data_IF_483098065938
#
_entry.id   IF_483098065938
#
_cell.length_a   1.000
_cell.length_b   1.000
_cell.length_c   1.000
_cell.angle_alpha   90.00
_cell.angle_beta   90.00
_cell.angle_gamma   90.00
#
_symmetry.space_group_name_H-M   'P 1'
#
loop_
_entity.id
_entity.type
_entity.pdbx_description
1 polymer ?
#
# COMPACT_ATOMS: atom_id res chain seq x y z
N UNK A 1 4.46 -4.69 -7.24
CA UNK A 1 5.36 -5.18 -6.66
C UNK A 1 5.06 -6.49 -5.79
N UNK A 2 5.46 -7.67 -6.42
CA UNK A 2 5.39 -8.75 -5.55
C UNK A 2 6.86 -9.09 -5.19
N UNK A 3 6.54 -9.64 -3.96
CA UNK A 3 8.30 -10.03 -3.33
C UNK A 3 7.87 -11.39 -2.52
N UNK A 4 8.97 -12.37 -3.02
CA UNK A 4 9.39 -13.52 -2.39
C UNK A 4 10.14 -13.44 -1.36
N UNK A 5 10.25 -14.14 -0.19
CA UNK A 5 11.06 -14.44 0.74
C UNK A 5 10.99 -15.92 0.61
N UNK A 6 12.26 -16.36 0.92
CA UNK A 6 12.82 -17.97 0.68
C UNK A 6 11.57 -18.79 -0.65
N UNK A 7 11.19 -18.12 -1.62
CA UNK A 7 10.50 -18.56 -2.14
C UNK A 7 9.46 -18.73 -2.11
N UNK A 8 8.92 -17.75 -0.90
CA UNK A 8 7.33 -17.78 -0.30
C UNK A 8 7.09 -16.42 -0.74
N UNK A 9 6.03 -16.04 -1.04
CA UNK A 9 5.06 -14.98 -1.72
C UNK A 9 4.92 -14.45 -0.10
N UNK A 10 5.85 -13.21 0.33
CA UNK A 10 5.57 -12.62 1.38
C UNK A 10 4.85 -11.14 1.38
N UNK A 11 4.90 -10.31 0.10
CA UNK A 11 4.17 -9.14 -0.22
C UNK A 11 3.29 -9.18 -1.50
N UNK A 12 2.12 -8.64 -1.59
CA UNK A 12 1.84 -7.90 -2.37
C UNK A 12 1.43 -6.46 -2.62
N UNK A 13 1.58 -6.08 -3.57
CA UNK A 13 1.42 -4.59 -3.54
C UNK A 13 1.69 -3.87 -4.79
N UNK A 14 1.72 -2.54 -5.11
CA UNK A 14 1.68 -1.81 -6.40
C UNK A 14 2.41 -0.75 -6.04
N UNK A 15 3.07 -0.32 -7.38
CA UNK A 15 3.67 1.38 -6.96
C UNK A 15 2.85 2.06 -7.44
N UNK A 16 2.11 3.54 -7.78
CA UNK A 16 1.48 4.70 -8.14
C UNK A 16 2.11 5.74 -8.01
N UNK A 17 1.68 6.32 -8.88
CA UNK A 17 2.39 8.04 -9.40
C UNK A 17 1.28 8.24 -9.97
N UNK A 18 0.83 10.12 -9.29
CA UNK A 18 -0.26 10.76 -9.59
C UNK A 18 -0.06 12.17 -9.47
N UNK A 19 0.10 12.78 -10.61
CA UNK A 19 -0.19 14.58 -10.27
C UNK A 19 -1.52 14.81 -10.30
N UNK A 20 -1.17 16.23 -8.72
CA UNK A 20 -2.29 16.54 -8.45
C UNK A 20 -1.73 18.03 -8.43
N UNK A 21 -2.89 18.70 -7.54
CA UNK A 21 -2.80 20.30 -7.54
C UNK A 21 -3.06 20.67 -5.81
N UNK A 22 -1.95 21.08 -4.90
CA UNK A 22 -1.87 21.52 -3.89
C UNK A 22 -2.67 22.41 -3.30
N UNK A 23 -3.69 22.43 -3.37
CA UNK A 23 -4.87 23.70 -3.01
C UNK A 23 -4.84 24.26 -1.35
N UNK A 24 -4.44 23.06 -0.88
CA UNK A 24 -3.83 23.67 1.00
C UNK A 24 -3.00 24.25 0.87
N UNK A 25 -1.74 24.12 0.26
CA UNK A 25 -0.59 24.43 1.23
C UNK A 25 0.03 25.08 0.57
N UNK A 26 0.41 24.61 -1.17
CA UNK A 26 0.78 25.61 -2.13
C UNK A 26 0.19 26.17 -2.90
N UNK A 27 -1.39 26.76 -2.32
CA UNK A 27 -2.15 27.10 -3.70
C UNK A 27 -2.33 27.19 -5.15
N UNK A 28 -2.53 26.09 -5.09
CA UNK A 28 -2.87 25.11 -6.13
C UNK A 28 -1.66 24.43 -7.64
N UNK A 29 -0.32 24.99 -6.66
CA UNK A 29 0.43 24.55 -7.66
C UNK A 29 0.70 23.42 -7.83
N UNK A 30 1.41 22.53 -8.68
CA UNK A 30 1.37 21.05 -9.13
C UNK A 30 1.84 20.45 -8.34
N UNK A 31 1.83 19.75 -8.55
CA UNK A 31 2.38 18.20 -7.04
C UNK A 31 2.62 16.61 -7.64
N UNK A 32 3.53 16.13 -7.80
CA UNK A 32 4.02 14.41 -8.02
C UNK A 32 3.78 14.03 -6.90
N UNK A 33 2.67 12.79 -6.70
CA UNK A 33 2.72 11.94 -5.66
C UNK A 33 3.04 10.84 -5.97
N UNK A 34 4.17 10.10 -5.25
CA UNK A 34 4.84 9.00 -5.76
C UNK A 34 4.89 7.98 -4.58
N UNK A 35 4.21 6.76 -4.79
CA UNK A 35 4.25 5.77 -3.18
C UNK A 35 3.88 4.88 -3.83
N UNK A 36 4.07 3.63 -2.76
CA UNK A 36 3.02 1.60 -2.85
C UNK A 36 2.62 1.69 -1.53
N UNK A 37 1.47 1.07 -2.19
CA UNK A 37 0.64 0.10 -1.42
C UNK A 37 0.57 -1.01 -1.08
N UNK A 38 0.54 -1.99 -0.07
CA UNK A 38 0.78 -3.10 -0.36
C UNK A 38 0.45 -4.15 1.02
N UNK A 39 0.21 -5.28 1.06
CA UNK A 39 -0.18 -6.25 2.04
C UNK A 39 1.53 -7.08 2.23
N UNK A 40 1.86 -6.94 3.68
CA UNK A 40 3.59 -7.45 3.60
C UNK A 40 2.69 -8.84 5.31
N UNK A 41 3.59 -9.48 4.82
CA UNK A 41 3.44 -10.69 6.21
C UNK A 41 4.71 -10.18 6.75
N UNK A 42 4.78 -10.14 8.13
CA UNK A 42 5.57 -9.94 9.58
C UNK A 42 5.65 -11.13 10.30
N UNK A 43 4.85 -12.24 10.05
CA UNK A 43 5.01 -13.86 10.84
C UNK A 43 4.14 -14.45 9.95
N UNK A 44 4.17 -15.87 10.45
CA UNK A 44 3.03 -16.80 9.99
C UNK A 44 1.83 -16.64 9.87
N UNK A 45 1.15 -15.70 10.98
CA UNK A 45 -0.17 -15.17 10.87
C UNK A 45 -0.44 -13.51 10.89
N UNK A 46 0.58 -13.03 11.02
CA UNK A 46 0.35 -11.17 10.88
C UNK A 46 0.87 -10.61 9.49
N UNK A 47 0.06 -9.85 9.15
CA UNK A 47 -0.12 -9.51 7.43
C UNK A 47 -0.53 -8.07 8.25
N UNK A 48 0.25 -7.00 7.56
CA UNK A 48 0.36 -5.43 7.98
C UNK A 48 -0.42 -5.19 6.49
N UNK A 49 -1.21 -4.18 6.70
CA UNK A 49 -1.39 -2.75 4.93
C UNK A 49 0.25 -1.86 5.28
N UNK A 50 0.68 -2.09 4.81
CA UNK A 50 2.28 -0.96 4.30
C UNK A 50 1.82 -0.30 3.36
N UNK A 51 2.26 1.23 2.94
CA UNK A 51 2.32 2.14 2.48
C UNK A 51 3.33 3.43 2.60
N UNK A 52 3.78 3.90 1.25
CA UNK A 52 4.59 4.75 1.03
C UNK A 52 4.27 5.53 -0.03
N UNK A 53 4.55 6.88 1.09
CA UNK A 53 3.94 8.46 0.50
C UNK A 53 4.99 9.01 0.23
N UNK A 54 5.01 9.89 -0.98
CA UNK A 54 6.21 11.07 -0.74
C UNK A 54 5.55 12.12 -2.02
N UNK A 55 5.82 13.31 -1.64
CA UNK A 55 5.36 14.34 -2.23
C UNK A 55 6.29 14.90 -3.01
N UNK A 56 6.38 15.88 -4.10
CA UNK A 56 7.52 15.96 -5.07
C UNK A 56 6.85 17.53 -5.54
N UNK A 57 7.32 18.75 -5.27
CA UNK A 57 6.58 19.63 -5.57
C UNK A 57 7.29 19.98 -6.82
N UNK A 58 6.64 20.31 -7.69
CA UNK A 58 7.00 20.99 -9.38
C UNK A 58 7.39 21.82 -9.38
N UNK A 59 8.58 22.84 -9.84
CA UNK A 59 8.42 23.88 -10.39
C UNK A 59 8.20 24.05 -11.92
N UNK A 60 7.88 25.44 -11.90
CA UNK A 60 7.98 25.49 -13.77
C UNK A 60 9.03 25.53 -13.92
N UNK A 61 10.31 25.83 -13.44
CA UNK A 61 11.49 25.48 -13.99
C UNK A 61 12.51 24.21 -14.14
N UNK A 62 11.18 23.76 -13.79
CA UNK A 62 11.19 22.00 -13.86
C UNK A 62 12.16 20.98 -12.93
N UNK A 63 12.43 22.22 -11.67
CA UNK A 63 13.30 21.48 -10.68
C UNK A 63 12.11 20.77 -10.01
N UNK A 64 12.53 19.82 -8.65
CA UNK A 64 11.35 18.89 -8.26
C UNK A 64 12.38 18.74 -6.93
N UNK A 65 11.24 19.29 -6.14
CA UNK A 65 11.69 19.19 -4.44
C UNK A 65 10.92 18.23 -3.95
N UNK A 66 11.67 17.20 -3.51
CA UNK A 66 11.44 16.31 -2.45
C UNK A 66 10.55 16.98 -0.89
N UNK A 67 9.45 16.58 -0.20
CA UNK A 67 8.93 16.76 1.13
C UNK A 67 8.21 15.83 0.99
N UNK A 68 8.44 15.34 2.49
CA UNK A 68 7.27 14.05 3.53
C UNK A 68 6.35 14.70 3.66
N UNK A 69 5.22 13.67 3.61
CA UNK A 69 4.43 14.09 4.42
C UNK A 69 4.45 14.12 6.02
N UNK A 70 3.74 14.94 6.71
CA UNK A 70 3.20 14.82 8.32
C UNK A 70 2.67 13.79 8.18
N UNK A 71 1.10 13.44 7.45
CA UNK A 71 0.60 12.53 7.77
C UNK A 71 -0.14 12.10 6.43
N UNK A 72 -0.37 10.57 6.31
CA UNK A 72 -1.19 10.61 5.13
C UNK A 72 -2.00 9.26 5.55
N UNK A 73 -3.27 8.90 4.49
CA UNK A 73 -3.98 7.56 4.42
C UNK A 73 -4.17 7.23 3.10
N UNK A 74 -4.64 5.84 3.20
CA UNK A 74 -5.60 5.84 1.61
C UNK A 74 -6.43 4.75 2.02
N UNK A 75 -7.73 5.57 1.00
CA UNK A 75 -9.38 4.88 1.00
C UNK A 75 -8.95 4.14 -0.38
N UNK A 76 -9.72 2.75 0.02
CA UNK A 76 -10.31 1.40 -0.51
C UNK A 76 -11.77 1.56 -0.56
N UNK A 77 -12.20 1.91 -1.66
CA UNK A 77 -13.07 2.13 -1.84
C UNK A 77 -14.06 2.89 -0.92
N UNK A 78 -15.14 2.62 0.23
CA UNK A 78 -15.36 3.42 1.76
C UNK A 78 -14.86 3.28 2.34
N UNK A 79 -13.73 2.47 2.85
CA UNK A 79 -12.39 2.52 3.50
C UNK A 79 -11.35 3.14 3.98
N UNK A 80 -11.11 3.93 4.91
CA UNK A 80 -10.26 4.96 4.75
C UNK A 80 -8.86 4.28 6.11
N UNK A 81 -8.19 3.94 5.36
CA UNK A 81 -6.90 2.77 6.27
C UNK A 81 -5.88 4.23 6.87
N UNK A 82 -6.20 4.46 8.14
CA UNK A 82 -5.07 5.03 8.91
C UNK A 82 -4.04 4.13 9.35
N UNK A 83 -3.02 4.55 9.31
CA UNK A 83 -1.64 4.79 10.11
C UNK A 83 -1.74 4.03 11.52
N UNK A 84 -1.73 2.90 11.94
CA UNK A 84 -0.90 2.90 13.62
C UNK A 84 0.48 3.17 13.88
N UNK A 85 1.41 2.77 12.85
CA UNK A 85 2.69 2.98 12.87
C UNK A 85 3.01 3.77 11.45
N UNK A 86 4.13 4.68 11.80
CA UNK A 86 4.51 5.63 11.03
C UNK A 86 6.26 5.64 11.01
N UNK A 87 6.86 5.74 10.09
CA UNK A 87 8.23 5.65 10.09
C UNK A 87 8.93 6.32 9.34
N UNK A 88 10.27 7.10 9.39
CA UNK A 88 11.07 7.92 8.11
C UNK A 88 11.75 6.75 7.16
N UNK A 89 11.25 7.61 6.02
CA UNK A 89 12.47 6.75 5.09
C UNK A 89 13.45 7.01 4.53
N UNK A 90 14.50 6.45 4.27
CA UNK A 90 15.88 6.35 3.89
C UNK A 90 15.74 6.82 2.51
N UNK A 91 14.48 7.06 2.16
CA UNK A 91 14.49 7.61 0.56
C UNK A 91 13.84 9.47 0.67
N UNK A 92 14.33 10.25 0.52
CA UNK A 92 13.87 11.86 0.83
C UNK A 92 13.11 12.24 0.27
N UNK A 93 11.68 12.72 0.71
CA UNK A 93 10.84 13.00 0.62
C UNK A 93 9.65 11.62 0.56
N UNK A 94 9.91 10.67 1.49
CA UNK A 94 9.13 9.93 1.85
C UNK A 94 8.65 9.71 3.29
N UNK A 95 7.89 8.98 3.42
CA UNK A 95 7.72 8.76 4.51
C UNK A 95 6.19 7.24 4.48
N UNK A 96 6.57 6.21 5.32
CA UNK A 96 6.09 4.77 5.58
C UNK A 96 5.10 4.80 6.83
N UNK A 97 4.45 3.68 6.55
CA UNK A 97 3.45 3.98 7.25
C UNK A 97 2.98 2.69 6.87
N UNK A 98 2.40 1.53 8.01
CA UNK A 98 1.92 0.59 8.73
C UNK A 98 0.33 0.67 9.85
N UNK A 99 -0.55 -0.05 9.25
CA UNK A 99 -1.38 -0.40 10.14
C UNK A 99 -1.91 -2.46 10.02
N UNK A 100 -2.29 -2.77 10.91
CA UNK A 100 -3.11 -3.93 11.06
C UNK A 100 -4.09 -4.07 9.46
N UNK A 101 -4.05 -5.60 9.75
CA UNK A 101 -4.95 -6.10 8.95
C UNK A 101 -6.52 -6.18 9.38
N UNK A 102 -7.72 -5.22 9.52
CA UNK A 102 -9.01 -5.73 10.16
C UNK A 102 -9.80 -6.26 8.81
N UNK A 103 -10.96 -6.41 9.34
CA UNK A 103 -12.02 -7.60 8.44
C UNK A 103 -12.52 -6.44 7.72
N UNK A 104 -12.66 -4.94 7.65
CA UNK A 104 -13.01 -3.76 6.83
C UNK A 104 -11.98 -3.57 5.83
N UNK A 105 -10.65 -3.34 6.31
CA UNK A 105 -9.87 -2.95 5.40
C UNK A 105 -9.43 -4.47 4.29
N UNK A 106 -10.03 -5.79 4.83
CA UNK A 106 -9.69 -7.32 4.26
C UNK A 106 -11.22 -6.80 3.04
N UNK A 107 -12.17 -6.23 3.87
CA UNK A 107 -13.22 -6.11 2.52
C UNK A 107 -13.24 -5.65 1.31
N UNK A 108 -12.53 -4.46 2.06
CA UNK A 108 -12.16 -3.24 1.04
C UNK A 108 -11.03 -3.33 0.02
N UNK A 109 -10.33 -4.23 0.13
CA UNK A 109 -8.95 -4.95 -1.06
C UNK A 109 -9.83 -5.41 -2.27
N UNK A 110 -11.03 -5.96 -1.83
CA UNK A 110 -12.03 -6.62 -2.90
C UNK A 110 -12.64 -5.36 -4.18
N UNK A 111 -12.16 -3.89 -3.59
CA UNK A 111 -12.54 -2.66 -4.45
C UNK A 111 -11.37 -2.69 -5.14
N UNK A 112 -9.90 -2.74 -4.66
CA UNK A 112 -9.24 -2.27 -5.25
C UNK A 112 -9.10 -3.39 -6.92
N UNK A 113 -9.51 -4.94 -6.57
CA UNK A 113 -9.47 -6.13 -7.63
C UNK A 113 -10.89 -5.59 -8.82
N UNK A 114 -11.56 -4.47 -8.16
CA UNK A 114 -12.44 -4.30 -8.72
C UNK A 114 -12.64 -3.10 -9.68
N UNK A 115 -10.87 -2.57 -9.77
CA UNK A 115 -10.65 -1.44 -10.25
C UNK A 115 -11.37 0.01 -9.75
N UNK A 116 -11.62 0.17 -8.74
CA UNK A 116 -12.37 1.19 -8.23
C UNK A 116 -11.20 2.08 -8.01
N UNK A 117 -11.19 3.36 -7.96
CA UNK A 117 -10.64 4.26 -7.34
C UNK A 117 -10.09 4.29 -6.15
N UNK A 118 -8.84 4.42 -5.99
CA UNK A 118 -7.99 3.93 -4.84
C UNK A 118 -7.22 5.50 -4.62
N UNK A 119 -7.81 6.17 -3.24
CA UNK A 119 -7.61 7.40 -3.15
C UNK A 119 -6.58 7.70 -1.79
N UNK A 120 -5.04 8.72 -1.85
CA UNK A 120 -4.45 8.49 -1.20
C UNK A 120 -4.32 10.35 -0.44
N UNK A 121 -4.94 10.31 0.83
CA UNK A 121 -4.93 11.84 1.47
C UNK A 121 -3.74 11.99 2.38
N UNK A 122 -2.87 13.26 1.88
CA UNK A 122 -2.43 13.54 3.08
C UNK A 122 -2.00 15.05 3.48
N UNK A 123 -1.83 15.13 4.44
CA UNK A 123 -0.81 16.90 5.17
C UNK A 123 0.05 16.86 5.46
N UNK A 124 0.49 18.10 5.20
CA UNK A 124 2.09 18.54 5.25
C UNK A 124 2.95 18.86 6.52
N UNK A 125 1.45 19.56 7.97
CA UNK A 125 2.06 20.22 8.92
C UNK A 125 0.90 19.31 9.48
N UNK A 126 1.03 19.56 10.93
CA UNK A 126 0.35 18.55 11.91
C UNK A 126 -1.23 19.53 12.05
N UNK A 127 -1.87 18.76 12.11
CA UNK A 127 -3.49 19.17 12.54
C UNK A 127 -4.20 19.96 11.17
N UNK A 128 -3.44 20.17 10.13
CA UNK A 128 -3.62 20.53 8.80
C UNK A 128 -4.96 19.64 7.56
N UNK A 129 -5.16 20.67 6.71
CA UNK A 129 -6.14 20.14 5.68
C UNK A 129 -5.85 18.79 4.76
N UNK A 130 -6.26 18.19 4.40
CA UNK A 130 -5.98 16.35 3.84
C UNK A 130 -6.39 17.21 2.53
N UNK A 131 -4.96 17.04 1.43
CA UNK A 131 -5.05 16.88 0.04
C UNK A 131 -5.47 15.74 -0.17
N UNK A 132 -6.43 15.19 -1.07
CA UNK A 132 -6.63 13.97 -1.41
C UNK A 132 -6.55 14.01 -3.07
N UNK A 133 -5.78 12.98 -3.21
CA UNK A 133 -5.25 12.34 -4.78
C UNK A 133 -5.59 11.07 -4.87
N UNK A 134 -6.76 11.19 -6.18
CA UNK A 134 -7.15 10.33 -6.95
C UNK A 134 -5.78 9.31 -7.89
N UNK A 135 -5.95 8.29 -7.24
CA UNK A 135 -4.86 7.03 -8.32
C UNK A 135 -5.76 6.36 -8.90
N UNK A 136 -5.39 6.36 -10.25
CA UNK A 136 -5.58 5.64 -11.65
C UNK A 136 -4.66 4.12 -11.41
N UNK A 137 -5.32 3.19 -11.13
CA UNK A 137 -4.26 2.20 -11.20
C UNK A 137 -4.40 1.58 -12.60
N UNK A 138 -5.20 2.45 -13.41
CA UNK A 138 -5.00 2.27 -15.21
C UNK A 138 -3.58 2.80 -15.66
N UNK A 139 -2.85 3.25 -14.69
CA UNK A 139 -1.93 4.29 -15.14
C UNK A 139 -0.56 3.97 -14.55
N UNK A 140 0.45 3.31 -15.52
CA UNK A 140 1.49 2.80 -14.74
C UNK A 140 2.66 4.46 -14.15
N UNK A 141 2.84 5.00 -15.27
CA UNK A 141 3.44 6.30 -15.01
C UNK A 141 2.94 7.79 -15.46
N UNK A 142 2.74 8.55 -14.75
CA UNK A 142 2.83 10.33 -15.30
C UNK A 142 3.74 11.03 -15.57
N UNK A 143 4.12 11.38 -16.58
CA UNK A 143 5.01 12.45 -17.09
C UNK A 143 4.43 13.57 -17.67
N UNK A 144 4.90 14.78 -17.13
CA UNK A 144 5.17 15.87 -17.93
C UNK A 144 5.38 16.59 -18.89
N UNK A 145 5.12 16.03 -20.21
CA UNK A 145 5.54 16.95 -21.61
C UNK A 145 5.07 17.46 -22.17
N UNK A 146 5.69 18.74 -22.55
CA UNK A 146 4.94 20.23 -22.47
C UNK A 146 3.61 20.70 -21.84
N UNK A 147 4.28 20.37 -20.63
CA UNK A 147 3.27 21.58 -20.14
C UNK A 147 2.22 20.36 -20.01
N UNK A 148 2.26 19.62 -20.50
CA UNK A 148 0.88 18.21 -19.76
C UNK A 148 1.04 17.17 -19.65
N UNK A 149 0.42 16.91 -18.19
CA UNK A 149 0.59 15.48 -18.04
C UNK A 149 -0.20 14.47 -18.50
N UNK A 150 1.14 13.75 -19.34
CA UNK A 150 1.05 12.16 -20.56
C UNK A 150 1.10 11.44 -19.38
N UNK A 151 0.35 10.53 -19.42
CA UNK A 151 -0.09 9.00 -18.88
C UNK A 151 0.06 8.04 -19.76
N UNK A 152 0.89 7.03 -19.27
CA UNK A 152 1.56 5.70 -20.35
C UNK A 152 0.41 4.99 -18.93
N UNK A 153 -0.78 4.02 -19.49
CA UNK A 153 -1.55 2.92 -19.19
C UNK A 153 -0.68 1.88 -19.64
N UNK A 154 -1.46 0.87 -18.51
CA UNK A 154 -1.33 -0.60 -18.11
C UNK A 154 -2.23 -1.34 -17.16
N UNK A 155 -3.37 -1.96 -17.86
CA UNK A 155 -4.20 -2.72 -16.99
C UNK A 155 -3.83 -3.99 -16.28
N UNK A 156 -2.31 -4.12 -16.49
CA UNK A 156 -1.77 -5.21 -15.95
C UNK A 156 -1.68 -4.88 -14.36
N UNK A 157 -1.45 -3.22 -13.76
CA UNK A 157 -1.34 -3.69 -12.37
C UNK A 157 -2.86 -3.68 -11.14
N UNK A 158 -3.84 -3.59 -11.45
CA UNK A 158 -5.08 -3.84 -11.00
C UNK A 158 -4.70 -5.28 -11.11
N UNK A 159 -4.69 -5.81 -11.95
CA UNK A 159 -5.08 -7.26 -12.34
C UNK A 159 -3.41 -8.48 -11.35
N UNK A 160 -2.44 -7.83 -11.87
CA UNK A 160 -1.26 -8.71 -11.00
C UNK A 160 -1.84 -8.28 -9.37
N UNK A 161 -1.84 -7.39 -8.95
CA UNK A 161 -2.41 -6.74 -7.47
C UNK A 161 -3.47 -7.89 -6.72
N UNK A 162 -4.08 -7.95 -7.75
CA UNK A 162 -5.84 -8.98 -7.46
C UNK A 162 -5.24 -10.53 -7.24
N UNK A 163 -4.51 -11.53 -8.53
CA UNK A 163 -3.64 -12.24 -8.69
C UNK A 163 -3.33 -12.59 -7.31
N UNK A 164 -2.12 -11.43 -6.89
CA UNK A 164 -1.15 -11.99 -5.88
C UNK A 164 -2.10 -11.88 -4.76
N UNK A 165 -2.89 -11.18 -3.90
CA UNK A 165 -3.90 -10.81 -3.03
C UNK A 165 -4.03 -12.29 -2.86
N UNK A 166 -4.75 -13.09 -4.04
CA UNK A 166 -5.92 -14.44 -4.03
C UNK A 166 -4.48 -15.12 -3.45
N UNK A 167 -3.42 -15.16 -3.89
CA UNK A 167 -2.20 -15.88 -3.82
C UNK A 167 -1.85 -15.94 -2.31
N UNK A 168 -1.98 -14.85 -1.73
CA UNK A 168 -1.35 -14.30 -0.30
C UNK A 168 -2.16 -14.78 0.89
N UNK A 169 -3.43 -14.49 0.89
CA UNK A 169 -4.33 -14.81 1.61
C UNK A 169 -4.88 -16.44 1.40
N UNK A 170 -5.15 -16.93 0.45
CA UNK A 170 -4.64 -18.87 0.25
C UNK A 170 -3.53 -19.60 0.78
N UNK A 171 -2.63 -18.99 0.68
CA UNK A 171 -1.10 -19.02 1.50
C UNK A 171 -1.28 -19.64 2.85
N UNK A 172 -2.09 -17.80 3.77
CA UNK A 172 -2.34 -18.17 5.00
C UNK A 172 -3.11 -19.62 5.33
N UNK A 173 -4.49 -19.21 4.83
CA UNK A 173 -5.38 -20.06 5.01
C UNK A 173 -4.77 -21.67 5.15
N UNK A 174 -4.06 -21.80 4.48
CA UNK A 174 -3.23 -23.58 4.29
C UNK A 174 -1.87 -23.69 5.46
N UNK A 175 -1.52 -22.80 5.96
CA UNK A 175 -0.83 -22.78 6.88
C UNK A 175 -1.52 -22.96 8.29
N UNK A 176 -2.20 -22.05 8.41
CA UNK A 176 -3.42 -22.41 9.83
C UNK A 176 -4.27 -24.04 9.57
N UNK A 177 -4.26 -24.56 8.80
CA UNK A 177 -4.93 -25.76 9.11
C UNK A 177 -3.86 -26.79 9.10
N UNK A 178 -2.39 -26.53 8.30
CA UNK A 178 -1.36 -27.52 8.89
C UNK A 178 -0.67 -27.76 10.19
N UNK A 179 -0.69 -26.48 10.52
CA UNK A 179 -0.40 -25.84 12.38
C UNK A 179 -1.68 -26.52 12.97
N UNK A 180 -2.98 -27.29 13.03
CA UNK A 180 -3.53 -27.81 13.77
C UNK A 180 -3.30 -29.60 13.71
N UNK A 181 -2.69 -29.87 12.32
CA UNK A 181 -2.46 -31.28 12.32
C UNK A 181 -1.31 -31.57 13.25
N UNK A 182 -1.03 -31.33 14.77
CA UNK A 182 -0.54 -32.50 14.94
C UNK A 182 -0.89 -33.64 16.09
N UNK A 183 -0.51 -34.73 15.10
CA UNK A 183 -1.23 -36.16 15.90
C UNK A 183 -0.79 -36.14 17.84
N UNK A 184 -1.71 -35.98 18.81
CA UNK A 184 -1.89 -36.19 19.85
C UNK A 184 -0.97 -37.62 19.89
N UNK A 185 0.27 -38.13 20.21
CA UNK A 185 1.13 -39.15 20.75
C UNK A 185 0.42 -39.87 22.20
N UNK A 186 0.23 -40.28 22.16
CA UNK A 186 -0.55 -40.43 23.47
C UNK A 186 0.39 -42.12 23.23
N UNK A 187 1.38 -41.94 24.07
CA UNK A 187 1.85 -43.47 24.07
C UNK A 187 1.61 -43.99 25.85
N UNK A 188 0.70 -45.07 25.67
CA UNK A 188 0.71 -45.13 26.75
C UNK A 188 1.80 -46.30 27.56
N UNK A 189 1.25 -46.42 28.67
CA UNK A 189 1.95 -47.42 29.41
C UNK A 189 3.18 -48.40 29.68
N UNK A 190 4.19 -47.68 30.78
CA UNK A 190 5.16 -48.97 31.12
C UNK A 190 4.63 -48.91 32.77
N UNK A 191 4.52 -50.34 32.57
CA UNK A 191 4.33 -51.15 33.72
C UNK A 191 4.99 -51.26 34.99
N UNK A 192 4.57 -51.22 36.29
CA UNK A 192 5.40 -51.11 37.50
C UNK A 192 6.12 -52.68 36.88
N UNK A 193 7.26 -52.85 37.06
CA UNK A 193 8.14 -53.76 38.38
C UNK A 193 9.10 -52.86 39.19
#
# INVERSE_FOLDING_TARGET
MNQYREGVLDTCGFEFKAMAFDTAYKRGAPIAINGSFGLRKFGPKQVAVTYKVGIFNVSDAGGVQPEAPNYAWIKLGTVIVKPEQTMASDTPGYKLYLSGLNAETAAALDAVVEQRPVLVGFNRIDGGLDVVVPIDLSVRDTMVSDGKAVRKRDDQLGRGFAQCLGELLAGMRRRSRRAVALPDKRWGHWRRR
#
